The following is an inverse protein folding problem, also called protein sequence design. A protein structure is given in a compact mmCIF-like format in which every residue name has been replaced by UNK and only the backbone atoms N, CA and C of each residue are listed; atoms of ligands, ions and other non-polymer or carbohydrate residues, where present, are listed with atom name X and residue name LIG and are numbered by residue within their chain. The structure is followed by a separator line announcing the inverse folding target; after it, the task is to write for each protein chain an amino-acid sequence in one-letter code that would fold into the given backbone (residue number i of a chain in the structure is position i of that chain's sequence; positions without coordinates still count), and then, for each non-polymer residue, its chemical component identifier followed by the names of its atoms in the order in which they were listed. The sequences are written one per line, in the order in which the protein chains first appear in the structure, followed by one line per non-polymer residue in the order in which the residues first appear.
data_IF_286127357955
#
_entry.id   IF_286127357955
#
_cell.length_a   1.000
_cell.length_b   1.000
_cell.length_c   1.000
_cell.angle_alpha   90.00
_cell.angle_beta   90.00
_cell.angle_gamma   90.00
#
_symmetry.space_group_name_H-M   'P 1'
#
loop_
_entity.id
_entity.type
_entity.pdbx_description
1 polymer ?
#
# COMPACT_ATOMS: atom_id res chain seq x y z
N UNK A 1 15.27 -7.09 23.98
CA UNK A 1 15.33 -5.46 22.98
C UNK A 1 13.43 -5.02 23.61
N UNK A 2 13.45 -3.68 23.50
CA UNK A 2 12.40 -2.95 23.73
C UNK A 2 10.77 -3.01 22.97
N UNK A 3 10.16 -3.50 22.88
CA UNK A 3 8.27 -3.36 22.57
C UNK A 3 8.29 -1.56 22.23
N UNK A 4 9.00 -1.00 21.71
CA UNK A 4 8.24 0.46 21.42
C UNK A 4 7.74 0.70 19.94
N UNK A 5 8.20 -0.15 19.26
CA UNK A 5 7.40 -0.13 17.37
C UNK A 5 5.61 -0.44 17.72
N UNK A 6 5.37 0.31 16.66
CA UNK A 6 4.31 0.21 16.60
C UNK A 6 3.83 -0.50 14.89
N UNK A 7 3.04 -1.40 15.65
CA UNK A 7 2.15 -2.65 14.36
C UNK A 7 1.04 -1.60 13.90
N UNK A 8 1.02 -1.67 12.45
CA UNK A 8 0.18 -0.55 11.54
C UNK A 8 -0.74 -2.09 10.82
N UNK A 9 -2.03 -1.73 10.93
CA UNK A 9 -2.98 -2.76 10.06
C UNK A 9 -3.58 -1.97 8.86
N UNK A 10 -3.00 -2.01 7.96
CA UNK A 10 -3.89 -1.09 6.24
C UNK A 10 -4.61 -2.02 5.52
N UNK A 11 -5.72 -1.83 5.78
CA UNK A 11 -7.15 -2.79 4.60
C UNK A 11 -7.20 -1.66 3.29
N UNK A 12 -7.08 -2.08 2.14
CA UNK A 12 -7.49 -1.10 1.27
C UNK A 12 -8.95 -1.27 1.16
N UNK A 13 -10.06 -0.25 1.30
CA UNK A 13 -11.14 -0.36 1.51
C UNK A 13 -11.54 0.38 -0.25
N UNK A 14 -10.89 1.04 -0.68
CA UNK A 14 -11.71 1.17 -2.35
C UNK A 14 -10.61 1.98 -2.97
N UNK A 15 -11.02 1.68 -4.52
CA UNK A 15 -10.08 2.55 -5.53
C UNK A 15 -10.45 2.71 -7.12
N UNK A 16 -10.39 3.38 -7.54
CA UNK A 16 -10.70 3.28 -9.29
C UNK A 16 -12.22 3.51 -9.33
N UNK A 17 -12.86 4.01 -8.49
CA UNK A 17 -14.40 4.11 -8.62
C UNK A 17 -14.98 2.67 -7.65
N UNK A 18 -13.98 1.59 -7.29
CA UNK A 18 -14.70 0.49 -6.76
C UNK A 18 -14.06 0.25 -5.36
N UNK A 19 -15.46 -0.22 -4.94
CA UNK A 19 -15.22 -0.39 -2.98
C UNK A 19 -15.00 -2.31 -3.30
N UNK A 20 -13.90 -2.04 -2.25
CA UNK A 20 -12.50 -3.93 -2.20
C UNK A 20 -14.08 -4.32 -1.06
N UNK A 21 -14.14 -5.82 -1.50
CA UNK A 21 -14.88 -6.87 -0.69
C UNK A 21 -14.43 -8.14 -1.40
N UNK A 22 -13.61 -9.16 -0.56
CA UNK A 22 -12.83 -8.87 0.88
C UNK A 22 -11.59 -8.19 0.61
N UNK A 23 -11.48 -6.92 1.76
CA UNK A 23 -10.36 -6.36 1.86
C UNK A 23 -8.99 -6.43 1.69
N UNK A 24 -8.59 -6.13 0.90
CA UNK A 24 -6.38 -6.64 0.66
C UNK A 24 -6.18 -5.93 1.89
N UNK A 25 -5.10 -6.46 2.57
CA UNK A 25 -4.60 -6.08 3.65
C UNK A 25 -3.43 -6.11 3.99
N UNK A 26 -2.37 -5.42 5.02
CA UNK A 26 -0.82 -5.40 5.21
C UNK A 26 -0.56 -5.21 6.56
N UNK A 27 0.18 -5.67 7.40
CA UNK A 27 0.43 -5.45 8.74
C UNK A 27 2.28 -4.86 8.63
N UNK A 28 1.91 -3.52 8.71
CA UNK A 28 3.63 -2.65 9.37
C UNK A 28 3.92 -3.34 10.08
N UNK A 29 5.28 -3.18 10.36
CA UNK A 29 5.97 -2.51 11.92
C UNK A 29 7.06 -1.15 11.66
N UNK A 30 6.44 -0.20 12.40
CA UNK A 30 6.97 1.24 12.13
C UNK A 30 7.64 2.01 13.93
N UNK A 31 8.68 2.60 13.52
CA UNK A 31 9.62 3.06 14.85
C UNK A 31 8.83 4.69 15.11
N UNK A 32 7.94 4.72 16.12
CA UNK A 32 7.62 6.19 15.92
C UNK A 32 8.44 7.28 16.08
N UNK A 33 9.57 6.79 15.58
CA UNK A 33 10.46 8.25 14.97
C UNK A 33 10.32 8.23 13.53
N UNK A 34 9.98 7.40 12.51
CA UNK A 34 9.60 7.71 11.19
C UNK A 34 8.29 8.28 11.11
N UNK A 35 8.38 9.17 10.23
CA UNK A 35 7.07 9.28 9.30
C UNK A 35 5.98 9.01 8.96
N UNK A 36 5.05 9.79 8.80
CA UNK A 36 3.48 9.81 7.81
C UNK A 36 3.94 9.13 6.62
N UNK A 37 4.93 9.99 6.07
CA UNK A 37 5.25 10.32 4.67
C UNK A 37 6.19 9.06 4.24
N UNK A 38 6.78 8.06 5.27
CA UNK A 38 8.04 6.96 5.36
C UNK A 38 6.62 5.70 5.20
N UNK A 39 5.55 5.48 5.92
CA UNK A 39 4.83 4.90 6.52
C UNK A 39 3.56 4.82 4.70
N UNK A 40 3.36 5.88 4.46
CA UNK A 40 2.77 6.03 2.93
C UNK A 40 3.66 5.27 1.91
N UNK A 41 4.78 5.44 1.57
CA UNK A 41 5.77 4.71 0.74
C UNK A 41 5.68 3.12 0.80
N UNK A 42 5.46 3.42 2.17
CA UNK A 42 5.99 1.66 2.74
C UNK A 42 4.64 0.95 2.22
N UNK A 43 3.29 1.65 2.75
CA UNK A 43 1.91 1.39 2.22
C UNK A 43 2.37 0.71 0.24
N UNK A 44 1.88 1.98 0.01
CA UNK A 44 2.08 2.01 -1.72
C UNK A 44 3.05 0.64 -2.32
N UNK A 45 4.74 0.97 -1.41
CA UNK A 45 5.31 -0.12 -2.15
C UNK A 45 4.47 -2.11 -1.74
N UNK A 46 4.03 -1.84 -0.43
CA UNK A 46 3.16 -3.40 -0.07
C UNK A 46 1.69 -3.91 -1.21
N UNK A 47 1.44 -2.49 -1.43
CA UNK A 47 0.20 -2.87 -2.39
C UNK A 47 0.77 -2.72 -3.76
N UNK A 48 1.21 -2.63 -4.06
CA UNK A 48 2.21 -2.77 -5.64
C UNK A 48 1.72 -1.59 -6.77
N UNK A 49 1.78 -0.15 -5.90
CA UNK A 49 1.89 1.17 -6.44
C UNK A 49 3.10 1.63 -6.78
N UNK A 50 3.50 1.66 -8.23
CA UNK A 50 5.18 1.84 -8.66
C UNK A 50 5.48 3.47 -8.91
N UNK A 51 4.38 4.01 -9.46
CA UNK A 51 4.27 5.37 -9.94
C UNK A 51 3.77 6.33 -8.62
N UNK A 52 5.12 7.19 -8.20
CA UNK A 52 4.76 7.92 -6.96
C UNK A 52 4.36 9.25 -7.32
N UNK A 53 4.40 9.65 -8.24
CA UNK A 53 4.66 11.16 -8.83
C UNK A 53 2.64 11.45 -7.99
N UNK A 54 2.19 10.57 -7.55
CA UNK A 54 0.76 11.26 -7.61
C UNK A 54 1.00 11.78 -5.66
N UNK A 55 -0.47 13.17 -5.88
CA UNK A 55 -0.87 13.39 -4.22
C UNK A 55 -1.98 12.14 -3.32
N UNK A 56 -0.96 12.24 -2.29
CA UNK A 56 -1.33 11.68 -0.87
C UNK A 56 -2.01 12.55 -0.03
N UNK A 57 -3.00 12.05 0.88
CA UNK A 57 -3.08 12.27 2.31
C UNK A 57 -3.55 11.25 3.27
N UNK A 58 -3.57 11.59 4.31
CA UNK A 58 -3.69 11.08 5.82
C UNK A 58 -4.68 12.00 6.75
N UNK A 59 -5.84 11.43 7.07
CA UNK A 59 -6.96 11.96 7.66
C UNK A 59 -6.77 11.45 9.15
N UNK A 60 -6.31 12.02 10.07
CA UNK A 60 -6.30 11.94 11.41
C UNK A 60 -7.48 12.02 11.84
N UNK A 61 -8.03 11.40 12.90
CA UNK A 61 -9.17 11.21 13.73
C UNK A 61 -9.38 12.62 14.65
N UNK A 62 -8.50 13.30 15.05
CA UNK A 62 -8.46 14.50 15.79
C UNK A 62 -8.84 15.67 14.36
N UNK A 63 -9.57 15.68 12.78
CA UNK A 63 -9.54 16.34 12.13
C UNK A 63 -8.03 17.29 11.20
N UNK A 64 -6.74 16.50 11.92
CA UNK A 64 -6.08 17.10 11.17
C UNK A 64 -5.46 16.62 9.59
N UNK A 65 -5.35 17.28 8.66
CA UNK A 65 -5.13 16.55 7.55
C UNK A 65 -3.27 16.65 7.21
N UNK A 66 -2.70 15.46 7.11
CA UNK A 66 -1.47 15.26 6.50
C UNK A 66 -1.36 15.22 4.64
N UNK A 67 -0.48 16.51 4.23
CA UNK A 67 -0.54 16.37 2.77
C UNK A 67 1.14 15.06 2.36
N UNK A 68 0.84 15.46 0.86
CA UNK A 68 2.01 14.67 0.54
C UNK A 68 1.92 14.55 -0.84
N UNK A 69 2.94 14.09 -1.72
CA UNK A 69 4.39 14.15 -1.66
C UNK A 69 4.71 15.46 -1.54
N UNK A 70 5.79 15.88 -0.65
CA UNK A 70 6.70 17.03 -0.66
C UNK A 70 5.90 18.45 -0.93
N UNK A 71 6.90 19.66 -1.73
CA UNK A 71 5.70 20.95 -1.60
C UNK A 71 5.14 20.66 -3.46
N UNK A 72 4.72 19.49 -3.91
CA UNK A 72 4.14 19.36 -4.94
C UNK A 72 2.52 19.93 -4.76
N UNK A 73 2.35 20.23 -3.17
CA UNK A 73 0.93 21.24 -3.53
C UNK A 73 1.16 22.53 -3.31
N UNK A 74 0.75 22.98 -4.75
CA UNK A 74 0.34 24.70 -4.89
C UNK A 74 -0.67 25.34 -3.97
N UNK A 75 -1.76 24.83 -3.61
CA UNK A 75 -3.05 25.50 -2.65
C UNK A 75 -3.25 23.68 -1.64
N UNK A 76 -2.93 23.98 -0.21
CA UNK A 76 -2.92 22.89 0.80
C UNK A 76 -4.73 23.64 0.56
N UNK A 77 -5.76 22.18 0.61
CA UNK A 77 -6.85 21.89 1.17
C UNK A 77 -7.25 22.80 2.26
N UNK A 78 -8.02 24.17 2.41
CA UNK A 78 -8.25 24.80 2.98
C UNK A 78 -10.14 24.12 3.85
N UNK A 79 -9.69 25.19 5.61
CA UNK A 79 -10.75 24.62 6.13
C UNK A 79 -10.77 23.45 6.93
N UNK A 80 -9.52 23.30 7.10
CA UNK A 80 -9.42 22.25 8.50
C UNK A 80 -7.65 22.24 8.31
N UNK A 81 -6.83 22.23 9.93
CA UNK A 81 -5.29 22.00 10.04
C UNK A 81 -4.69 21.21 8.72
N UNK A 82 -3.50 21.88 8.46
CA UNK A 82 -2.67 20.54 7.28
C UNK A 82 -1.58 20.77 7.80
N UNK A 83 -0.64 19.47 7.88
CA UNK A 83 0.22 19.25 7.97
C UNK A 83 1.25 18.56 6.71
N UNK A 84 2.82 18.44 6.90
CA UNK A 84 3.36 17.63 5.66
C UNK A 84 3.77 16.32 6.38
N UNK A 85 2.79 15.25 5.80
CA UNK A 85 2.97 13.73 5.84
C UNK A 85 4.70 13.51 5.90
N UNK A 86 5.32 14.01 5.73
CA UNK A 86 6.85 13.89 5.20
C UNK A 86 7.72 14.65 6.49
N UNK A 87 7.19 15.13 7.09
CA UNK A 87 7.50 15.64 8.74
C UNK A 87 7.09 15.31 9.86
N UNK A 88 5.96 15.27 9.55
CA UNK A 88 4.94 14.57 10.95
C UNK A 88 5.33 13.09 11.57
N UNK A 89 5.90 12.89 12.53
CA UNK A 89 6.31 11.72 12.94
C UNK A 89 5.10 10.68 13.52
N UNK A 90 5.06 9.28 13.40
CA UNK A 90 4.28 8.79 14.10
C UNK A 90 4.50 8.47 15.12
N UNK A 91 5.07 9.01 16.39
CA UNK A 91 5.00 9.25 17.63
C UNK A 91 3.86 9.57 17.95
N UNK A 92 2.88 10.48 17.14
CA UNK A 92 2.15 10.89 17.41
C UNK A 92 0.76 10.16 17.53
N UNK A 93 0.76 9.32 17.03
CA UNK A 93 -0.13 7.67 17.21
C UNK A 93 -0.39 7.25 18.57
N UNK A 94 -1.71 7.06 19.18
CA UNK A 94 -1.71 5.80 19.96
C UNK A 94 -2.24 4.41 19.70
N UNK A 95 -2.06 3.77 20.93
CA UNK A 95 -2.34 2.31 20.19
C UNK A 95 -3.98 2.32 20.33
N UNK A 96 -4.63 1.68 19.15
CA UNK A 96 -6.12 1.23 18.60
C UNK A 96 -6.41 2.40 17.52
N UNK A 97 -5.72 3.52 17.89
CA UNK A 97 -5.90 4.69 16.97
C UNK A 97 -6.18 4.09 15.35
N UNK A 98 -7.28 4.62 14.74
CA UNK A 98 -7.66 4.57 13.40
C UNK A 98 -7.41 6.26 12.32
N UNK A 99 -6.96 6.17 11.14
CA UNK A 99 -6.58 7.03 10.25
C UNK A 99 -6.97 6.57 9.52
N UNK A 100 -7.03 7.54 7.98
CA UNK A 100 -7.33 6.85 6.59
C UNK A 100 -6.40 7.62 6.26
N UNK A 101 -5.41 6.73 5.05
CA UNK A 101 -4.67 6.81 4.17
C UNK A 101 -5.04 6.75 2.80
N UNK A 102 -5.20 7.91 1.63
CA UNK A 102 -5.66 7.83 0.49
C UNK A 102 -4.47 8.44 -0.41
N UNK A 103 -4.14 7.07 -1.14
CA UNK A 103 -2.87 7.46 -2.18
C UNK A 103 -3.76 7.61 -3.69
N UNK A 104 -3.05 8.54 -4.40
CA UNK A 104 -3.65 9.20 -6.11
C UNK A 104 -4.73 9.58 -5.99
N UNK A 105 -5.02 10.79 -5.50
CA UNK A 105 -6.23 11.51 -5.77
C UNK A 105 -6.83 11.34 -7.09
N UNK A 106 -6.49 11.23 -7.89
CA UNK A 106 -7.27 10.67 -9.27
C UNK A 106 -8.00 9.42 -9.28
N UNK A 107 -7.25 8.56 -8.81
CA UNK A 107 -7.52 7.31 -8.42
C UNK A 107 -8.23 6.52 -7.26
N UNK A 108 -8.49 7.39 -5.70
CA UNK A 108 -8.98 7.07 -4.86
C UNK A 108 -8.10 6.34 -4.01
N UNK A 109 -7.17 5.58 -4.18
CA UNK A 109 -7.02 4.34 -3.39
C UNK A 109 -6.85 4.70 -1.76
N UNK A 110 -7.79 4.20 -1.37
CA UNK A 110 -8.36 4.44 0.38
C UNK A 110 -7.65 3.12 1.29
N UNK A 111 -7.33 3.48 1.74
CA UNK A 111 -6.69 2.92 3.41
C UNK A 111 -7.62 3.45 4.77
N UNK A 112 -8.19 2.30 5.28
CA UNK A 112 -8.37 2.68 6.66
C UNK A 112 -6.90 1.77 7.52
N UNK A 113 -6.30 2.69 8.05
CA UNK A 113 -4.90 2.24 9.20
C UNK A 113 -5.71 2.14 10.50
N UNK A 114 -5.33 1.33 11.10
CA UNK A 114 -5.26 0.86 12.45
C UNK A 114 -4.04 0.44 12.95
N UNK A 115 -3.85 1.03 14.23
CA UNK A 115 -2.83 1.15 15.10
C UNK A 115 -3.11 0.03 16.15
N UNK A 116 -2.10 -1.06 16.15
CA UNK A 116 -2.57 -2.30 16.95
C UNK A 116 -2.88 -2.20 18.89
N UNK A 117 -3.23 -2.53 19.35
CA UNK A 117 -3.53 -2.36 20.81
C UNK A 117 -1.92 -2.59 21.27
N UNK A 118 -1.04 -3.59 20.94
CA UNK A 118 0.03 -3.59 21.44
C UNK A 118 1.49 -3.08 20.81
N UNK A 119 2.94 -2.74 21.62
CA UNK A 119 4.10 -2.37 20.66
C UNK A 119 4.60 -3.69 20.66
N UNK A 120 5.07 -3.83 19.25
CA UNK A 120 6.00 -5.14 18.72
C UNK A 120 7.47 -4.46 19.13
N UNK A 121 7.93 -5.97 18.94
CA UNK A 121 9.53 -5.52 18.74
C UNK A 121 9.88 -6.19 17.41
N UNK A 122 10.26 -4.94 16.22
CA UNK A 122 10.99 -5.35 14.58
C UNK A 122 11.66 -6.96 14.76
N UNK A 123 12.55 -7.19 16.02
CA UNK A 123 13.37 -8.51 15.61
C UNK A 123 12.49 -10.13 15.89
N UNK A 124 11.40 -9.57 16.69
CA UNK A 124 10.53 -10.90 16.94
C UNK A 124 9.40 -11.12 16.03
N UNK A 125 8.95 -10.14 14.88
CA UNK A 125 8.23 -10.31 13.80
C UNK A 125 9.04 -10.21 12.60
N UNK A 126 10.00 -9.24 12.59
CA UNK A 126 10.93 -9.24 11.17
C UNK A 126 12.41 -10.06 10.81
N UNK A 127 12.73 -10.65 12.77
CA UNK A 127 13.94 -11.12 12.47
C UNK A 127 15.13 -9.79 12.23
N UNK A 128 14.69 -8.50 12.22
CA UNK A 128 15.87 -7.35 11.38
C UNK A 128 15.20 -6.18 12.51
N UNK A 129 15.87 -5.11 12.39
CA UNK A 129 15.67 -3.92 12.74
C UNK A 129 15.41 -3.21 11.13
N UNK A 130 13.98 -2.54 10.87
CA UNK A 130 14.23 -2.24 9.34
C UNK A 130 14.86 -0.57 9.67
N UNK A 131 15.09 0.17 8.32
CA UNK A 131 15.48 1.33 8.05
C UNK A 131 14.07 2.06 8.09
N UNK A 132 13.12 1.76 7.64
CA UNK A 132 11.90 2.09 6.77
C UNK A 132 10.45 1.31 7.79
N UNK A 133 9.39 1.78 7.68
CA UNK A 133 8.54 0.88 7.54
C UNK A 133 8.06 -0.18 6.90
N UNK A 134 7.80 -1.48 7.35
CA UNK A 134 8.10 -2.72 6.76
C UNK A 134 6.95 -4.06 6.80
N UNK A 135 6.55 -4.09 6.25
CA UNK A 135 5.01 -4.87 6.17
C UNK A 135 5.81 -6.29 6.17
N UNK A 136 5.41 -7.28 7.07
CA UNK A 136 5.69 -8.35 7.41
C UNK A 136 4.45 -9.33 7.79
N UNK A 137 3.25 -9.18 7.16
CA UNK A 137 2.11 -10.31 7.07
C UNK A 137 0.95 -9.53 6.22
N UNK A 138 0.50 -9.99 5.27
CA UNK A 138 -0.85 -9.44 4.59
C UNK A 138 -1.19 -10.67 4.10
N UNK A 139 -2.57 -9.87 3.50
CA UNK A 139 -4.03 -11.09 2.79
C UNK A 139 -4.69 -10.34 1.18
N UNK A 140 -5.31 -10.99 0.42
CA UNK A 140 -5.93 -10.63 -0.34
C UNK A 140 -5.45 -10.47 -1.94
N UNK A 141 -6.33 -10.52 -3.05
CA UNK A 141 -5.50 -10.05 -4.28
C UNK A 141 -5.39 -8.25 -4.30
N UNK A 142 -4.36 -7.74 -5.06
CA UNK A 142 -4.17 -6.37 -5.28
C UNK A 142 -4.15 -6.19 -6.77
N UNK A 143 -5.27 -5.02 -6.61
CA UNK A 143 -5.69 -4.78 -8.01
C UNK A 143 -4.34 -3.58 -8.48
N UNK A 144 -4.38 -3.89 -9.78
CA UNK A 144 -3.65 -3.24 -10.18
C UNK A 144 -3.26 -1.67 -10.16
N UNK A 145 -2.78 -1.14 -10.22
CA UNK A 145 -2.64 0.55 -10.01
C UNK A 145 -3.41 1.16 -10.93
N UNK A 146 -3.26 0.69 -12.13
CA UNK A 146 -4.41 1.74 -13.12
C UNK A 146 -5.48 0.64 -13.91
N UNK A 147 -5.32 -0.90 -12.72
CA UNK A 147 -6.55 -1.72 -13.46
C UNK A 147 -5.69 -2.52 -14.68
N UNK A 148 -4.82 -2.59 -14.93
CA UNK A 148 -4.35 -3.35 -16.37
C UNK A 148 -4.15 -5.00 -15.61
N UNK A 149 -4.73 -6.14 -17.30
CA UNK A 149 -4.61 -7.37 -17.07
C UNK A 149 -3.29 -7.36 -17.54
N UNK A 150 -2.54 -7.04 -18.69
CA UNK A 150 -1.93 -7.55 -19.20
C UNK A 150 -0.87 -6.17 -19.49
N UNK A 151 0.82 -6.73 -20.63
CA UNK A 151 1.48 -4.99 -20.75
C UNK A 151 0.51 -4.28 -21.86
N UNK A 152 -0.02 -4.66 -22.75
CA UNK A 152 -0.74 -4.00 -23.96
C UNK A 152 -2.37 -3.57 -23.20
N UNK A 153 -2.58 -3.92 -22.29
CA UNK A 153 -3.74 -3.41 -21.60
C UNK A 153 -3.69 -1.96 -21.17
N UNK A 154 -4.67 -1.20 -21.73
CA UNK A 154 -4.71 0.38 -20.70
C UNK A 154 -5.36 0.19 -19.25
N UNK A 155 -6.29 -0.41 -19.20
CA UNK A 155 -6.66 -0.37 -18.00
C UNK A 155 -8.18 0.37 -17.71
N UNK A 156 -8.01 0.92 -18.73
CA UNK A 156 -9.27 1.54 -19.26
C UNK A 156 -10.85 1.33 -19.88
N UNK A 157 -10.59 0.12 -20.69
CA UNK A 157 -11.21 -0.35 -21.82
C UNK A 157 -11.46 -2.13 -21.44
N UNK A 158 -12.52 -2.32 -20.64
CA UNK A 158 -12.65 -3.48 -19.99
C UNK A 158 -13.09 -4.40 -21.15
N UNK A 159 -13.83 -3.93 -22.16
CA UNK A 159 -13.86 -5.05 -23.69
C UNK A 159 -12.46 -5.43 -24.28
N UNK A 160 -11.20 -5.06 -24.12
CA UNK A 160 -10.24 -5.42 -24.46
C UNK A 160 -10.30 -6.80 -24.24
N UNK A 161 -10.27 -7.92 -25.30
CA UNK A 161 -9.85 -9.34 -24.41
C UNK A 161 -8.48 -9.40 -24.35
N UNK A 162 -9.09 -10.54 -23.14
CA UNK A 162 -7.86 -11.26 -22.42
C UNK A 162 -7.23 -12.05 -23.59
N UNK A 163 -6.05 -12.08 -23.80
CA UNK A 163 -5.18 -12.84 -24.49
C UNK A 163 -5.19 -14.38 -23.97
N UNK A 164 -5.43 -15.58 -25.11
CA UNK A 164 -5.67 -16.83 -24.48
C UNK A 164 -4.64 -16.97 -24.10
N UNK A 165 -4.72 -17.91 -22.72
CA UNK A 165 -3.02 -18.16 -21.72
C UNK A 165 -2.43 -19.80 -22.73
N UNK A 166 -1.60 -19.01 -23.20
CA UNK A 166 -0.25 -20.82 -23.67
C UNK A 166 -0.19 -21.49 -22.80
N UNK A 167 -0.46 -21.40 -21.22
CA UNK A 167 -0.54 -22.66 -20.71
C UNK A 167 1.49 -22.76 -20.09
N UNK A 168 2.22 -22.37 -20.38
CA UNK A 168 3.24 -21.93 -20.28
C UNK A 168 4.75 -22.06 -21.76
N UNK A 169 3.89 -22.49 -22.62
CA UNK A 169 4.20 -23.73 -24.10
C UNK A 169 5.11 -22.01 -24.42
N UNK A 170 4.99 -20.77 -24.42
CA UNK A 170 5.45 -19.53 -24.66
C UNK A 170 6.59 -19.26 -23.85
N UNK A 171 6.78 -19.70 -22.53
CA UNK A 171 7.98 -19.74 -21.98
C UNK A 171 9.37 -20.75 -21.87
N UNK A 172 10.86 -20.09 -22.05
CA UNK A 172 11.34 -20.66 -21.98
C UNK A 172 11.50 -22.17 -20.92
N UNK A 173 11.89 -23.28 -21.56
CA UNK A 173 11.58 -24.07 -20.49
C UNK A 173 12.94 -24.33 -19.58
N UNK A 174 13.37 -22.71 -18.91
CA UNK A 174 14.33 -22.76 -17.64
C UNK A 174 13.89 -23.81 -16.58
N UNK A 175 12.63 -23.33 -16.24
CA UNK A 175 11.43 -24.06 -14.69
C UNK A 175 11.50 -25.63 -16.05
N UNK A 176 10.97 -26.43 -15.27
CA UNK A 176 10.50 -28.19 -15.46
C UNK A 176 9.39 -27.92 -15.87
N UNK A 177 8.08 -26.87 -15.37
CA UNK A 177 6.82 -26.79 -15.78
C UNK A 177 6.47 -25.31 -16.94
N UNK A 178 8.17 -25.37 -17.48
CA UNK A 178 7.80 -24.34 -18.51
C UNK A 178 7.89 -24.87 -20.12
N UNK A 179 7.94 -24.16 -21.23
CA UNK A 179 8.14 -24.59 -23.20
C UNK A 179 7.04 -25.43 -22.70
N UNK A 180 6.71 -26.20 -24.15
CA UNK A 180 6.12 -27.44 -24.68
C UNK A 180 6.05 -28.71 -23.97
N UNK A 181 5.09 -28.82 -23.35
CA UNK A 181 4.41 -29.62 -22.11
C UNK A 181 4.53 -31.21 -23.34
N UNK A 182 5.54 -31.69 -23.20
CA UNK A 182 5.46 -33.13 -23.88
C UNK A 182 4.11 -34.08 -23.71
N UNK A 183 3.57 -34.48 -25.18
CA UNK A 183 2.13 -35.56 -24.79
C UNK A 183 2.59 -36.44 -23.75
N UNK A 184 1.96 -36.74 -22.75
CA UNK A 184 2.44 -38.25 -21.93
C UNK A 184 1.86 -38.88 -22.98
N UNK A 185 2.96 -40.32 -23.53
CA UNK A 185 2.05 -40.99 -24.40
C UNK A 185 1.62 -42.66 -23.33
#
# INVERSE_FOLDING_TARGET
MSRNWLSVRADLVSGRGEDLWPRPGRIFVAARAMTFGQLAAAIDDAFGRWDRAHLHTVDLADGMLLIGPGDAWDDPPQGRPVERSDRTKLSRLALGEQFAYTFDLGDDWMHLCTVGEERVDPYEVLGQIPDRPTAYGGWGSLPDQYGRRFDEDSGDDERTPIPPDPRGSDLPPIHYSWGPRRARE
#
